data_IF_702409920012
#
_entry.id   IF_702409920012
#
_cell.length_a   1.000
_cell.length_b   1.000
_cell.length_c   1.000
_cell.angle_alpha   90.00
_cell.angle_beta   90.00
_cell.angle_gamma   90.00
#
_symmetry.space_group_name_H-M   'P 1'
#
loop_
_entity.id
_entity.type
_entity.pdbx_description
1 polymer ?
#
# COMPACT_ATOMS: atom_id res chain seq x y z
N UNK A 1 3.75 6.11 7.52
CA UNK A 1 3.05 5.19 6.45
C UNK A 1 2.29 4.97 7.75
N UNK A 2 0.69 5.82 7.98
CA UNK A 2 -0.02 4.66 9.25
C UNK A 2 -0.96 3.44 8.93
N UNK A 3 -0.65 2.57 9.28
CA UNK A 3 -0.82 1.01 8.95
C UNK A 3 -2.83 1.00 9.36
N UNK A 4 -3.38 0.65 8.14
CA UNK A 4 -4.83 0.57 8.14
C UNK A 4 -5.06 -0.24 9.56
N UNK A 5 -5.93 0.23 9.99
CA UNK A 5 -6.29 -0.64 12.02
C UNK A 5 -7.38 -1.32 11.03
N UNK A 6 -7.67 -2.65 11.78
CA UNK A 6 -8.41 -3.18 11.84
C UNK A 6 -9.60 -2.77 11.64
N UNK A 7 -10.12 -1.88 12.63
CA UNK A 7 -11.58 -0.94 13.18
C UNK A 7 -11.59 -0.45 11.80
N UNK A 8 -10.80 0.32 11.14
CA UNK A 8 -11.47 1.62 10.19
C UNK A 8 -11.83 0.11 9.02
N UNK A 9 -11.00 -0.88 8.63
CA UNK A 9 -11.04 -1.96 7.60
C UNK A 9 -12.80 -2.56 7.57
N UNK A 10 -13.24 -2.86 9.06
CA UNK A 10 -14.42 -3.01 9.56
C UNK A 10 -15.60 -1.84 9.16
N UNK A 11 -15.06 -0.55 9.45
CA UNK A 11 -16.24 0.31 9.08
C UNK A 11 -16.65 0.68 7.60
N UNK A 12 -15.41 0.24 6.90
CA UNK A 12 -15.52 0.55 5.52
C UNK A 12 -16.98 -0.93 5.38
N UNK A 13 -17.43 -0.12 4.16
CA UNK A 13 -18.26 -1.34 2.66
C UNK A 13 -17.44 -2.02 2.20
N UNK A 14 -18.46 -2.79 1.46
CA UNK A 14 -16.91 -3.80 0.44
C UNK A 14 -16.46 -3.55 -0.66
N UNK A 15 -17.40 -2.11 -1.15
CA UNK A 15 -16.67 -1.71 -2.62
C UNK A 15 -15.68 -0.81 -1.92
N UNK A 16 -16.21 -0.03 -0.69
CA UNK A 16 -14.87 0.84 -0.41
C UNK A 16 -13.48 0.74 -0.02
N UNK A 17 -13.64 -1.24 0.97
CA UNK A 17 -12.32 -2.26 1.01
C UNK A 17 -12.00 -2.31 -0.13
N UNK A 18 -12.53 -2.72 -1.56
CA UNK A 18 -12.42 -3.40 -2.76
C UNK A 18 -11.07 -2.14 -3.39
N UNK A 19 -11.65 -0.89 -3.48
CA UNK A 19 -11.31 0.27 -3.86
C UNK A 19 -10.15 0.47 -3.40
N UNK A 20 -10.00 0.36 -2.22
CA UNK A 20 -8.74 0.59 -1.15
C UNK A 20 -7.68 -0.28 -1.33
N UNK A 21 -8.03 -1.55 -1.35
CA UNK A 21 -7.11 -2.77 -2.27
C UNK A 21 -6.48 -2.65 -2.58
N UNK A 22 -7.16 -2.02 -4.10
CA UNK A 22 -6.96 -1.57 -5.64
C UNK A 22 -5.36 -0.62 -5.48
N UNK A 23 -5.85 0.32 -4.63
CA UNK A 23 -5.22 1.49 -4.24
C UNK A 23 -3.50 1.20 -4.18
N UNK A 24 -3.65 0.03 -3.23
CA UNK A 24 -2.62 -0.34 -2.10
C UNK A 24 -1.65 -0.94 -3.04
N UNK A 25 -2.45 -2.11 -3.97
CA UNK A 25 -1.75 -2.74 -5.13
C UNK A 25 -0.75 -1.69 -6.17
N UNK A 26 -1.44 -1.07 -6.57
CA UNK A 26 -1.07 0.04 -7.74
C UNK A 26 0.34 0.86 -7.08
N UNK A 27 -0.09 1.06 -5.97
CA UNK A 27 1.15 1.86 -4.94
C UNK A 27 2.34 0.72 -4.78
N UNK A 28 2.11 -0.58 -4.74
CA UNK A 28 2.58 -1.23 -4.29
C UNK A 28 3.89 -1.72 -5.60
N UNK A 29 2.81 -2.09 -6.52
CA UNK A 29 3.84 -2.11 -7.98
C UNK A 29 4.91 -0.34 -8.19
N UNK A 30 4.05 0.40 -7.93
CA UNK A 30 4.94 1.54 -8.92
C UNK A 30 6.06 1.76 -7.99
N UNK A 31 6.25 1.60 -6.46
CA UNK A 31 7.63 1.30 -5.68
C UNK A 31 8.48 -0.08 -5.83
N UNK A 32 7.40 -0.56 -6.29
CA UNK A 32 8.69 -1.99 -7.45
C UNK A 32 9.05 -1.50 -8.25
N UNK A 33 8.70 -1.18 -9.16
CA UNK A 33 9.33 -0.61 -10.59
C UNK A 33 10.29 0.81 -10.32
N UNK A 34 9.84 1.20 -9.08
CA UNK A 34 11.26 2.20 -8.85
C UNK A 34 12.50 1.32 -8.05
N UNK A 35 12.01 0.53 -7.33
CA UNK A 35 13.63 -0.12 -7.25
C UNK A 35 13.87 -0.83 -8.00
N UNK A 36 13.25 -1.88 -9.16
CA UNK A 36 13.55 -2.61 -10.07
C UNK A 36 14.73 -1.81 -11.13
N UNK A 37 14.31 0.00 -11.18
CA UNK A 37 15.00 0.51 -11.96
C UNK A 37 16.10 0.76 -11.49
N UNK A 38 17.31 0.52 -10.65
CA UNK A 38 18.25 1.00 -9.81
C UNK A 38 17.44 2.30 -8.93
N UNK A 39 16.65 3.10 -9.10
CA UNK A 39 16.37 3.97 -7.82
C UNK A 39 16.53 4.23 -6.45
N UNK A 40 17.23 4.60 -5.54
CA UNK A 40 17.03 4.45 -4.34
C UNK A 40 15.51 4.72 -4.31
N UNK A 41 14.63 3.68 -3.29
CA UNK A 41 13.62 3.71 -2.84
C UNK A 41 13.22 5.36 -2.13
N UNK A 42 12.57 6.47 -2.16
CA UNK A 42 12.45 7.49 -1.69
C UNK A 42 11.99 7.09 0.30
N UNK A 43 12.19 5.69 0.19
CA UNK A 43 11.33 5.78 1.90
C UNK A 43 11.37 4.00 1.76
N UNK A 44 12.77 3.64 2.25
CA UNK A 44 12.73 1.99 2.00
C UNK A 44 12.13 0.94 2.36
N UNK A 45 11.22 2.05 4.14
CA UNK A 45 10.55 1.33 4.70
C UNK A 45 8.86 1.35 3.86
N UNK A 46 8.86 1.56 2.73
CA UNK A 46 7.76 1.85 2.05
C UNK A 46 6.74 0.44 1.80
N UNK A 47 7.59 0.28 1.10
CA UNK A 47 7.29 -1.18 0.27
C UNK A 47 6.87 -2.61 1.31
N UNK A 48 7.71 -2.17 2.36
CA UNK A 48 7.23 -3.05 3.90
C UNK A 48 5.96 -2.75 4.54
N UNK A 49 5.34 -1.26 4.20
CA UNK A 49 4.15 -1.08 5.55
C UNK A 49 3.37 -0.98 4.10
N UNK A 50 3.15 -1.08 2.80
CA UNK A 50 2.31 -1.48 1.83
C UNK A 50 2.43 -2.82 1.65
N UNK A 51 2.97 -3.32 2.11
CA UNK A 51 2.98 -5.36 2.26
C UNK A 51 2.05 -5.84 3.40
N UNK A 52 2.32 -4.84 4.57
CA UNK A 52 1.84 -4.71 5.74
C UNK A 52 0.15 -4.90 6.46
N UNK A 53 -0.24 -3.55 5.36
CA UNK A 53 -1.67 -3.28 5.24
C UNK A 53 -2.56 -4.14 5.20
#
# INVERSE_FOLDING_TARGET
MALLRTKEIRAMDAAAREKKLRELRDELMHERGVAAMGGAPPNPGKIRALRKN
#
